data_IF_636419939735
#
_entry.id   IF_636419939735
#
_cell.length_a   1.000
_cell.length_b   1.000
_cell.length_c   1.000
_cell.angle_alpha   90.00
_cell.angle_beta   90.00
_cell.angle_gamma   90.00
#
_symmetry.space_group_name_H-M   'P 1'
#
loop_
_entity.id
_entity.type
_entity.pdbx_description
1 polymer ?
#
# COMPACT_ATOMS: atom_id res chain seq x y z
N UNK A 1 -12.61 -13.69 0.54
CA UNK A 1 -11.40 -12.43 0.00
C UNK A 1 -11.64 -11.09 -0.07
N UNK A 2 -11.53 -9.86 0.15
CA UNK A 2 -12.26 -8.82 0.36
C UNK A 2 -11.27 -7.98 -0.27
N UNK A 3 -11.85 -6.50 -0.38
CA UNK A 3 -11.08 -5.73 -1.44
C UNK A 3 -10.91 -4.48 -0.78
N UNK A 4 -10.23 -3.46 -0.86
CA UNK A 4 -9.78 -1.88 -0.57
C UNK A 4 -9.52 -1.29 -1.42
N UNK A 5 -10.45 0.09 -1.66
CA UNK A 5 -10.35 1.05 -2.85
C UNK A 5 -9.11 1.53 -2.59
N UNK A 6 -8.02 2.43 -3.23
CA UNK A 6 -7.29 3.15 -3.04
C UNK A 6 -8.02 4.18 -3.50
N UNK A 7 -7.93 5.43 -2.67
CA UNK A 7 -8.56 6.71 -2.22
C UNK A 7 -8.49 7.85 -3.19
N UNK A 8 -7.26 8.33 -3.44
CA UNK A 8 -6.35 8.96 -4.20
C UNK A 8 -5.22 9.39 -5.12
N UNK A 9 -4.67 9.87 -5.76
CA UNK A 9 -3.69 9.94 -6.60
C UNK A 9 -3.47 8.90 -7.73
N UNK A 10 -2.40 9.14 -8.44
CA UNK A 10 -2.91 8.06 -9.78
C UNK A 10 -3.59 6.71 -9.48
N UNK A 11 -3.41 5.81 -9.21
CA UNK A 11 -3.83 4.63 -8.73
C UNK A 11 -5.55 5.04 -8.27
N UNK A 12 -6.00 6.04 -7.81
CA UNK A 12 -7.09 6.12 -7.29
C UNK A 12 -8.43 5.48 -7.90
N UNK A 13 -8.92 4.90 -7.13
CA UNK A 13 -10.32 4.25 -7.33
C UNK A 13 -10.11 2.56 -7.83
N UNK A 14 -8.61 2.12 -8.07
CA UNK A 14 -8.04 0.63 -8.09
C UNK A 14 -8.73 0.23 -6.60
N UNK A 15 -8.94 -1.37 -7.04
CA UNK A 15 -9.13 -1.99 -5.97
C UNK A 15 -7.38 -2.79 -5.33
N UNK A 16 -7.40 -3.27 -4.36
CA UNK A 16 -6.33 -4.26 -4.23
C UNK A 16 -6.95 -5.17 -3.19
N UNK A 17 -6.75 -6.32 -3.14
CA UNK A 17 -7.16 -7.53 -2.66
C UNK A 17 -6.49 -7.31 -1.17
N UNK A 18 -7.26 -7.50 -0.23
CA UNK A 18 -7.16 -7.86 1.01
C UNK A 18 -7.69 -9.70 1.82
N UNK A 19 -7.23 -10.00 2.89
CA UNK A 19 -7.17 -11.15 3.03
C UNK A 19 -7.77 -10.65 4.41
N UNK A 20 -8.81 -11.85 5.42
CA UNK A 20 -9.04 -11.75 6.20
C UNK A 20 -8.11 -12.14 7.37
N UNK A 21 -7.68 -11.82 8.62
CA UNK A 21 -6.69 -11.49 9.16
C UNK A 21 -7.27 -11.55 10.87
N UNK A 22 -7.01 -12.16 11.66
CA UNK A 22 -7.54 -11.65 12.99
C UNK A 22 -6.84 -10.50 13.37
N UNK A 23 -6.00 -10.70 13.03
CA UNK A 23 -4.32 -9.48 13.56
C UNK A 23 -4.53 -8.59 12.75
N UNK A 24 -5.03 -8.10 11.68
CA UNK A 24 -5.31 -7.09 10.41
C UNK A 24 -6.23 -6.42 10.57
N UNK A 25 -5.83 -5.28 11.20
CA UNK A 25 -7.29 -4.38 10.70
C UNK A 25 -6.42 -3.18 9.11
N UNK A 26 -7.10 -2.88 8.37
CA UNK A 26 -6.74 -2.23 7.26
C UNK A 26 -6.95 -0.70 7.85
N UNK A 27 -6.35 0.01 7.89
CA UNK A 27 -5.84 1.36 8.07
C UNK A 27 -7.28 1.57 7.00
N UNK A 28 -8.59 2.82 7.60
CA UNK A 28 -9.81 2.78 6.86
C UNK A 28 -9.57 3.91 6.10
N UNK A 29 -10.22 3.96 4.70
CA UNK A 29 -10.23 5.38 3.74
C UNK A 29 -9.65 6.30 4.12
N UNK A 30 -11.12 7.26 5.14
CA UNK A 30 -11.23 7.67 5.90
C UNK A 30 -9.98 8.54 6.19
N UNK A 31 -9.10 7.32 7.18
CA UNK A 31 -7.55 7.98 7.98
C UNK A 31 -6.61 8.07 6.51
N UNK A 32 -6.76 6.83 5.80
CA UNK A 32 -5.38 7.70 4.98
C UNK A 32 -5.61 8.17 3.79
N UNK A 33 -6.81 8.50 4.00
CA UNK A 33 -7.18 10.08 3.06
C UNK A 33 -7.26 11.06 3.55
N UNK A 34 -6.87 11.61 5.17
CA UNK A 34 -6.70 12.66 6.21
C UNK A 34 -5.02 12.45 6.28
N UNK A 35 -4.12 11.27 6.32
CA UNK A 35 -2.48 11.07 6.12
C UNK A 35 -1.98 12.20 5.18
N UNK A 36 -2.57 11.41 4.20
CA UNK A 36 -1.68 12.16 2.73
C UNK A 36 -2.40 13.17 1.88
N UNK A 37 -3.80 13.73 2.66
CA UNK A 37 -4.18 14.97 2.39
C UNK A 37 -3.43 15.90 2.94
N UNK A 38 -2.90 15.80 4.14
CA UNK A 38 -1.33 16.05 5.11
C UNK A 38 0.15 16.59 4.65
N UNK A 39 -0.10 15.03 4.01
CA UNK A 39 1.47 15.05 3.59
C UNK A 39 1.54 15.75 1.45
N UNK A 40 0.31 16.26 1.03
CA UNK A 40 0.69 16.89 -0.50
C UNK A 40 1.11 17.98 -0.32
N UNK A 41 1.83 18.49 -1.27
CA UNK A 41 2.24 17.48 -2.09
C UNK A 41 3.38 17.10 -1.63
N UNK A 42 3.38 15.48 -1.82
CA UNK A 42 4.69 14.64 -1.68
C UNK A 42 5.82 15.29 -2.33
N UNK A 43 7.15 15.21 -1.62
CA UNK A 43 8.85 15.37 -2.33
C UNK A 43 8.71 14.05 -3.66
N UNK A 44 9.35 14.88 -4.87
CA UNK A 44 9.52 13.88 -5.70
C UNK A 44 10.26 12.86 -5.84
N UNK A 45 11.33 12.49 -4.29
CA UNK A 45 12.22 11.69 -4.18
C UNK A 45 11.72 10.94 -3.10
N UNK A 46 10.80 10.89 -2.61
CA UNK A 46 10.22 10.27 -1.10
C UNK A 46 10.07 9.59 -1.17
N UNK A 47 10.97 8.13 -0.53
CA UNK A 47 10.90 7.32 -0.51
C UNK A 47 10.47 6.61 0.79
N UNK A 48 9.00 5.52 1.21
CA UNK A 48 8.11 5.16 2.03
C UNK A 48 8.90 4.16 2.82
N UNK A 49 8.56 4.03 3.86
CA UNK A 49 9.02 2.43 4.61
C UNK A 49 7.32 2.21 5.58
N UNK A 50 7.19 1.06 4.58
CA UNK A 50 5.80 0.35 5.62
C UNK A 50 6.04 -1.15 6.07
N UNK A 51 6.04 -1.08 7.53
CA UNK A 51 6.26 -1.85 8.27
C UNK A 51 5.00 -2.08 8.48
N UNK A 52 5.33 -3.83 8.87
CA UNK A 52 4.17 -4.63 8.68
C UNK A 52 2.94 -4.28 7.81
N UNK A 53 3.32 -4.46 6.70
CA UNK A 53 2.53 -4.19 5.31
C UNK A 53 1.34 -4.73 5.28
N UNK A 54 0.79 -5.77 5.55
CA UNK A 54 -0.35 -6.20 5.41
C UNK A 54 -0.98 -6.51 3.88
N UNK A 55 -2.00 -6.37 3.47
CA UNK A 55 -2.24 -6.00 2.09
C UNK A 55 -1.42 -5.01 1.41
N UNK A 56 -0.95 -3.90 2.12
CA UNK A 56 -0.23 -2.98 1.41
C UNK A 56 -0.95 -1.93 1.13
N UNK A 57 -1.99 -1.34 1.61
CA UNK A 57 -2.78 -0.56 1.46
C UNK A 57 -2.15 1.00 1.49
N UNK A 58 -1.69 1.09 2.64
CA UNK A 58 -1.45 2.15 3.53
C UNK A 58 0.01 2.77 2.44
N UNK A 59 0.98 1.79 1.93
CA UNK A 59 2.20 2.21 1.06
C UNK A 59 1.45 2.16 -0.24
N UNK A 60 1.08 1.09 -1.11
CA UNK A 60 0.00 1.46 -2.13
C UNK A 60 -0.45 3.01 -2.57
N UNK A 61 -1.24 3.58 -1.09
CA UNK A 61 -1.31 4.65 -1.10
C UNK A 61 -0.81 6.11 -1.20
N UNK A 62 0.59 5.62 -0.52
CA UNK A 62 1.68 7.23 -0.71
C UNK A 62 2.44 6.76 -1.87
N UNK A 63 2.49 5.65 -2.91
CA UNK A 63 2.66 5.52 -4.25
C UNK A 63 1.79 6.16 -4.94
N UNK A 64 0.66 6.21 -5.20
CA UNK A 64 -0.40 6.97 -5.52
C UNK A 64 -0.53 8.06 -5.78
N UNK A 65 0.12 8.92 -4.52
CA UNK A 65 0.48 10.25 -4.30
C UNK A 65 1.30 10.97 -4.67
N UNK A 66 2.30 9.86 -5.09
CA UNK A 66 3.25 10.40 -5.54
C UNK A 66 4.68 10.02 -4.67
N UNK A 67 4.92 9.38 -4.08
CA UNK A 67 6.48 8.69 -3.10
C UNK A 67 6.40 8.22 -4.86
N UNK A 68 8.21 8.20 -4.60
CA UNK A 68 9.06 7.54 -5.79
C UNK A 68 9.02 6.34 -5.75
N UNK A 69 9.58 5.79 -4.15
CA UNK A 69 9.62 4.46 -3.97
C UNK A 69 8.81 3.82 -2.86
N UNK A 70 8.41 2.27 -2.48
CA UNK A 70 7.73 2.17 -1.42
C UNK A 70 8.80 1.11 -0.82
N UNK A 71 9.09 0.77 0.46
CA UNK A 71 9.67 -0.43 0.86
C UNK A 71 8.87 -1.54 1.48
N UNK A 72 8.34 -2.48 1.56
CA UNK A 72 7.25 -2.95 2.29
C UNK A 72 8.14 -3.98 3.33
N UNK A 73 7.88 -4.33 4.20
CA UNK A 73 7.93 -5.10 5.02
C UNK A 73 6.85 -6.25 5.88
N UNK A 74 6.94 -7.62 5.63
CA UNK A 74 5.75 -8.01 5.50
C UNK A 74 6.39 -9.62 6.33
N UNK A 75 6.06 -10.31 7.30
CA UNK A 75 6.59 -11.29 7.69
C UNK A 75 5.47 -12.48 7.67
N UNK A 76 4.34 -12.30 7.73
CA UNK A 76 3.62 -13.64 7.11
C UNK A 76 3.27 -13.34 5.67
N UNK A 77 3.48 -14.67 5.31
CA UNK A 77 3.29 -15.64 3.95
C UNK A 77 2.25 -14.93 3.47
N UNK A 78 1.36 -15.38 3.70
CA UNK A 78 -0.11 -15.43 2.57
C UNK A 78 -0.35 -13.63 2.65
N UNK A 79 0.27 -12.96 3.86
CA UNK A 79 -0.37 -11.61 3.69
C UNK A 79 0.78 -10.84 2.03
N UNK A 80 1.98 -11.08 2.63
CA UNK A 80 2.89 -11.02 1.53
C UNK A 80 2.74 -11.41 -0.17
N UNK A 81 2.09 -12.61 -0.18
CA UNK A 81 2.13 -13.35 -1.43
C UNK A 81 0.83 -12.26 -2.18
N UNK A 82 -0.30 -12.03 -1.06
CA UNK A 82 -1.61 -11.15 -1.74
C UNK A 82 -0.85 -9.57 -1.91
N UNK A 83 0.40 -9.17 -0.87
CA UNK A 83 0.56 -7.78 -1.12
C UNK A 83 1.94 -7.91 -2.95
N UNK A 84 2.56 -8.88 -3.06
CA UNK A 84 3.17 -9.04 -4.08
C UNK A 84 2.01 -8.92 -5.47
N UNK A 85 0.79 -9.84 -5.40
CA UNK A 85 -0.55 -9.81 -5.86
C UNK A 85 -0.72 -8.50 -6.68
N UNK A 86 -1.13 -7.89 -5.34
CA UNK A 86 -1.51 -6.39 -5.35
C UNK A 86 -0.48 -5.43 -6.36
N UNK A 87 0.80 -5.42 -6.10
CA UNK A 87 1.63 -4.48 -6.86
C UNK A 87 2.03 -4.86 -8.16
N UNK A 88 1.76 -6.55 -8.23
CA UNK A 88 1.68 -7.16 -9.50
C UNK A 88 0.21 -6.82 -10.36
N UNK A 89 -0.83 -6.94 -10.15
CA UNK A 89 -1.40 -6.47 -10.87
C UNK A 89 -1.83 -4.64 -11.19
N UNK A 90 -1.11 -4.07 -10.08
CA UNK A 90 -1.22 -2.68 -10.30
C UNK A 90 0.09 -1.71 -11.29
N UNK A 91 1.11 -2.57 -11.44
CA UNK A 91 1.82 -2.47 -12.55
C UNK A 91 3.12 -1.56 -11.31
N UNK A 92 3.07 -1.88 -10.34
CA UNK A 92 3.98 -1.21 -9.82
C UNK A 92 5.41 -1.78 -9.14
N UNK A 93 5.51 -3.13 -9.61
CA UNK A 93 6.80 -3.86 -8.74
C UNK A 93 7.88 -2.89 -8.92
N UNK A 94 8.10 -2.43 -10.18
CA UNK A 94 9.28 -1.61 -10.20
C UNK A 94 9.67 -0.24 -9.38
N UNK A 95 8.23 -0.03 -8.57
CA UNK A 95 8.06 0.79 -7.47
C UNK A 95 8.39 0.36 -6.06
N UNK A 96 8.34 -0.73 -5.98
CA UNK A 96 8.61 -1.28 -4.70
C UNK A 96 9.62 -2.28 -4.30
N UNK A 97 9.74 -2.32 -3.10
CA UNK A 97 11.04 -3.29 -2.54
C UNK A 97 10.01 -4.18 -1.44
N UNK A 98 9.95 -5.63 -2.05
CA UNK A 98 9.14 -6.25 -0.73
C UNK A 98 10.43 -7.22 -0.09
N UNK A 99 10.05 -7.34 1.42
CA UNK A 99 10.89 -8.13 2.11
C UNK A 99 9.92 -8.91 2.64
N UNK A 100 9.78 -10.17 2.78
CA UNK A 100 9.30 -10.72 3.87
C UNK A 100 10.46 -11.14 5.21
N UNK A 101 9.95 -11.01 6.24
CA UNK A 101 10.65 -10.76 7.87
C UNK A 101 10.02 -10.27 8.61
#
# INVERSE_FOLDING_TARGET
MSSIKIVSGFLGGRLIKTIRNKNLKPTPARVREQIFSWLRPMKEDLVCLDLFAGSGSLGIEALSNGAKKVVFIEQNQELYNTLYKNCEQLSILDKVKLHKQ
#
